data_IF_173774949836
#
_entry.id   IF_173774949836
#
_cell.length_a   1.000
_cell.length_b   1.000
_cell.length_c   1.000
_cell.angle_alpha   90.00
_cell.angle_beta   90.00
_cell.angle_gamma   90.00
#
_symmetry.space_group_name_H-M   'P 1'
#
loop_
_entity.id
_entity.type
_entity.pdbx_description
1 polymer ?
#
# COMPACT_ATOMS: atom_id res chain seq x y z
N UNK A 1 15.91 -22.03 -28.81
CA UNK A 1 16.09 -20.26 -28.94
C UNK A 1 15.45 -20.22 -27.51
N UNK A 2 16.20 -19.30 -27.40
CA UNK A 2 16.76 -18.38 -25.79
C UNK A 2 15.11 -17.72 -25.48
N UNK A 3 14.52 -17.99 -25.14
CA UNK A 3 13.25 -16.91 -25.05
C UNK A 3 13.41 -16.34 -23.24
N UNK A 4 14.18 -14.96 -23.70
CA UNK A 4 14.76 -13.63 -23.44
C UNK A 4 14.04 -13.82 -21.38
N UNK A 5 14.67 -13.53 -20.25
CA UNK A 5 14.49 -12.83 -19.42
C UNK A 5 13.69 -11.57 -19.19
N UNK A 6 12.18 -11.55 -19.89
CA UNK A 6 11.49 -10.13 -19.56
C UNK A 6 12.12 -9.91 -18.40
N UNK A 7 13.15 -8.90 -18.11
CA UNK A 7 13.39 -8.91 -16.87
C UNK A 7 12.49 -7.55 -16.09
N UNK A 8 12.02 -7.88 -15.17
CA UNK A 8 11.13 -6.73 -14.70
C UNK A 8 11.98 -5.61 -14.47
N UNK A 9 11.13 -4.62 -14.94
CA UNK A 9 11.42 -3.33 -15.18
C UNK A 9 11.14 -2.48 -13.86
N UNK A 10 12.05 -2.76 -12.55
CA UNK A 10 11.71 -1.73 -11.72
C UNK A 10 11.69 0.12 -11.46
N UNK A 11 12.38 0.57 -13.14
CA UNK A 11 12.04 1.82 -12.90
C UNK A 11 10.32 2.00 -13.67
N UNK A 12 9.34 1.07 -14.28
CA UNK A 12 8.21 1.30 -14.28
C UNK A 12 7.51 1.05 -12.77
N UNK A 13 7.70 0.72 -12.09
CA UNK A 13 7.79 0.67 -10.51
C UNK A 13 7.75 1.66 -9.76
N UNK A 14 9.05 2.43 -10.01
CA UNK A 14 9.32 3.94 -9.53
C UNK A 14 8.86 5.03 -9.93
N UNK A 15 8.40 4.98 -11.37
CA UNK A 15 7.88 6.04 -12.32
C UNK A 15 6.30 5.63 -11.93
N UNK A 16 5.71 4.58 -11.52
CA UNK A 16 4.76 4.27 -11.19
C UNK A 16 4.07 5.31 -9.62
N UNK A 17 5.05 5.32 -8.76
CA UNK A 17 4.86 6.03 -7.56
C UNK A 17 4.66 7.43 -8.23
N UNK A 18 5.24 8.07 -8.94
CA UNK A 18 4.81 9.76 -9.46
C UNK A 18 3.75 9.78 -9.59
N UNK A 19 2.61 8.93 -9.84
CA UNK A 19 1.26 8.61 -10.01
C UNK A 19 0.29 8.88 -8.62
N UNK A 20 1.03 8.47 -7.16
CA UNK A 20 0.74 8.61 -6.21
C UNK A 20 0.20 10.09 -5.71
N UNK A 21 0.95 11.27 -6.61
CA UNK A 21 0.83 12.47 -5.75
C UNK A 21 -0.15 12.76 -7.26
N UNK A 22 -0.87 13.61 -6.55
CA UNK A 22 -1.90 15.04 -7.38
C UNK A 22 -1.15 16.13 -7.24
N UNK A 23 -2.16 17.28 -8.33
CA UNK A 23 -1.42 17.98 -8.00
C UNK A 23 -1.19 18.88 -6.78
N UNK A 24 -2.46 18.40 -5.87
CA UNK A 24 -2.82 19.22 -4.54
C UNK A 24 -1.57 18.22 -3.21
N UNK A 25 -1.15 17.61 -4.03
CA UNK A 25 0.11 16.92 -3.43
C UNK A 25 -0.38 15.95 -2.11
N UNK A 26 -1.73 15.50 -2.63
CA UNK A 26 -2.93 14.19 -1.64
C UNK A 26 -2.31 13.02 -2.61
N UNK A 27 -1.88 12.30 -1.69
CA UNK A 27 -1.36 10.75 -1.92
C UNK A 27 -2.50 9.58 -2.29
N UNK A 28 -3.21 9.58 -3.29
CA UNK A 28 -3.74 8.78 -3.82
C UNK A 28 -3.38 7.39 -3.27
N UNK A 29 -4.58 6.59 -2.87
CA UNK A 29 -4.73 5.54 -2.02
C UNK A 29 -4.34 4.41 -3.52
N UNK A 30 -5.54 4.42 -4.59
CA UNK A 30 -5.25 3.62 -5.63
C UNK A 30 -3.77 3.55 -6.45
N UNK A 31 -3.28 4.53 -6.90
CA UNK A 31 -2.03 4.87 -7.95
C UNK A 31 -1.17 3.89 -7.05
N UNK A 32 -1.25 4.14 -4.99
CA UNK A 32 0.31 3.99 -4.04
C UNK A 32 -0.54 2.11 -4.16
N UNK A 33 -1.62 1.89 -4.15
CA UNK A 33 -1.87 0.10 -3.98
C UNK A 33 -1.08 -0.56 -5.14
N UNK A 34 -1.17 0.28 -6.29
CA UNK A 34 -0.75 -0.06 -7.52
C UNK A 34 0.22 -0.02 -7.74
N UNK A 35 1.59 0.50 -7.14
CA UNK A 35 2.45 0.83 -7.28
C UNK A 35 3.36 -0.18 -6.38
N UNK A 36 2.64 -0.31 -5.04
CA UNK A 36 2.97 -1.43 -4.11
C UNK A 36 3.13 -3.13 -4.49
N UNK A 37 1.52 -3.19 -5.44
CA UNK A 37 2.18 -4.61 -5.98
C UNK A 37 3.13 -4.98 -7.37
N UNK A 38 3.60 -3.57 -7.97
CA UNK A 38 4.15 -3.52 -8.98
C UNK A 38 5.81 -4.14 -7.93
N UNK A 39 6.08 -3.64 -6.67
CA UNK A 39 7.10 -3.82 -5.91
C UNK A 39 7.27 -5.47 -5.31
N UNK A 40 5.91 -5.79 -4.83
CA UNK A 40 5.93 -7.32 -4.98
C UNK A 40 6.15 -8.13 -5.73
N UNK A 41 5.53 -7.89 -7.08
CA UNK A 41 6.11 -8.74 -7.78
C UNK A 41 8.01 -8.60 -8.48
N UNK A 42 7.89 -7.65 -8.11
CA UNK A 42 9.95 -7.24 -8.59
C UNK A 42 10.75 -8.01 -7.13
N UNK A 43 9.92 -7.98 -6.18
CA UNK A 43 10.49 -8.79 -4.74
C UNK A 43 10.50 -10.44 -4.99
N UNK A 44 8.80 -10.79 -5.49
CA UNK A 44 8.78 -12.35 -6.13
C UNK A 44 9.99 -12.67 -6.79
N UNK A 45 9.93 -11.95 -7.92
CA UNK A 45 11.17 -12.33 -9.32
C UNK A 45 12.54 -12.67 -8.81
N UNK A 46 13.16 -12.08 -7.09
CA UNK A 46 14.08 -12.03 -6.89
C UNK A 46 14.06 -13.48 -6.38
N UNK A 47 13.04 -14.10 -6.10
CA UNK A 47 13.28 -15.32 -5.63
C UNK A 47 12.54 -15.82 -4.49
N UNK A 48 12.51 -17.65 -3.73
CA UNK A 48 11.15 -17.50 -3.17
C UNK A 48 11.20 -17.23 -1.57
N UNK A 49 12.80 -16.60 -1.54
CA UNK A 49 12.90 -15.99 0.12
C UNK A 49 12.60 -14.98 0.46
N UNK A 50 11.99 -13.84 -0.60
CA UNK A 50 11.10 -12.91 -0.54
C UNK A 50 10.10 -13.24 -1.17
N UNK A 51 9.48 -14.14 -1.31
CA UNK A 51 8.34 -14.84 -1.41
C UNK A 51 7.45 -14.46 -0.30
N UNK A 52 8.08 -14.67 0.94
CA UNK A 52 8.23 -14.43 2.51
C UNK A 52 7.65 -13.37 3.08
N UNK A 53 8.57 -12.46 2.63
CA UNK A 53 8.45 -11.14 3.26
C UNK A 53 7.20 -10.29 2.52
N UNK A 54 7.27 -10.96 1.32
CA UNK A 54 6.06 -10.02 0.28
C UNK A 54 4.33 -10.67 0.71
N UNK A 55 4.19 -11.72 1.31
CA UNK A 55 3.12 -11.68 2.34
C UNK A 55 2.05 -11.05 3.02
N UNK A 56 3.34 -10.23 4.11
CA UNK A 56 3.39 -9.76 4.95
C UNK A 56 2.71 -7.88 4.47
N UNK A 57 3.62 -7.46 3.38
CA UNK A 57 3.10 -6.91 2.29
C UNK A 57 1.22 -6.76 1.56
N UNK A 58 1.53 -8.16 1.06
CA UNK A 58 -0.02 -8.38 0.61
C UNK A 58 -1.07 -8.41 1.22
N UNK A 59 -1.13 -9.17 2.35
CA UNK A 59 -1.97 -8.97 3.32
C UNK A 59 -2.42 -7.66 3.77
N UNK A 60 -1.72 -6.51 3.98
CA UNK A 60 -2.05 -5.16 4.40
C UNK A 60 -2.62 -4.42 2.94
N UNK A 61 -1.96 -4.93 1.61
CA UNK A 61 -2.79 -4.31 0.42
C UNK A 61 -3.81 -4.87 0.53
N UNK A 62 -4.44 -6.03 0.57
CA UNK A 62 -5.62 -6.69 0.61
C UNK A 62 -6.76 -5.65 1.80
N UNK A 63 -5.90 -5.34 2.96
CA UNK A 63 -7.02 -4.45 4.04
C UNK A 63 -7.07 -3.24 3.45
N UNK A 64 -6.40 -2.31 2.59
CA UNK A 64 -6.23 -1.03 1.58
C UNK A 64 -7.21 -1.10 1.11
N UNK A 65 -7.64 -2.66 -0.04
CA UNK A 65 -8.32 -2.68 -1.13
C UNK A 65 -9.80 -2.86 -0.41
N UNK A 66 -9.90 -3.74 0.48
CA UNK A 66 -11.35 -3.84 1.27
C UNK A 66 -12.16 -2.48 1.95
N UNK A 67 -11.36 -1.58 2.58
CA UNK A 67 -11.47 -0.47 2.76
C UNK A 67 -12.08 0.85 1.89
N UNK A 68 -11.24 0.49 0.49
CA UNK A 68 -11.44 0.97 -0.97
C UNK A 68 -12.56 0.83 -1.28
N UNK A 69 -12.50 -0.75 -1.50
CA UNK A 69 -14.02 -1.09 -2.21
C UNK A 69 -14.79 -0.95 -1.32
N UNK A 70 -15.11 -0.54 0.04
CA UNK A 70 -16.35 -0.55 1.28
C UNK A 70 -17.36 0.41 1.05
N UNK A 71 -18.11 0.39 1.75
CA UNK A 71 -19.32 1.46 1.90
C UNK A 71 -18.75 3.02 1.99
N UNK A 72 -17.06 3.10 2.94
CA UNK A 72 -16.69 4.35 3.26
C UNK A 72 -15.26 4.44 2.00
N UNK A 73 -15.79 3.92 0.65
CA UNK A 73 -14.57 3.78 0.11
C UNK A 73 -14.31 5.26 -0.66
N UNK A 74 -15.24 6.74 -0.72
CA UNK A 74 -14.44 8.06 -1.07
C UNK A 74 -13.85 8.58 0.48
N UNK A 75 -13.75 7.71 1.56
CA UNK A 75 -12.99 8.50 2.44
C UNK A 75 -11.47 7.67 2.47
N UNK A 76 -11.34 6.51 1.44
CA UNK A 76 -10.31 5.97 1.50
C UNK A 76 -9.34 7.12 0.07
N UNK A 77 -9.87 7.41 -1.09
CA UNK A 77 -9.43 8.17 -2.01
C UNK A 77 -8.79 8.37 -1.88
N UNK A 78 -7.54 9.09 -1.01
CA UNK A 78 -6.48 9.53 -0.14
C UNK A 78 -5.94 9.13 1.00
N UNK A 79 -4.42 9.43 1.44
CA UNK A 79 -4.17 8.99 2.65
C UNK A 79 -4.91 10.17 3.34
N UNK A 80 -4.81 11.75 3.40
CA UNK A 80 -5.37 12.65 4.17
C UNK A 80 -6.76 12.13 4.28
N UNK A 81 -7.71 11.61 3.78
CA UNK A 81 -9.05 11.78 3.98
C UNK A 81 -9.14 10.72 4.42
N UNK A 82 -8.37 9.92 4.55
CA UNK A 82 -8.24 8.42 5.37
C UNK A 82 -8.28 8.86 6.89
N UNK A 83 -6.92 9.46 7.05
CA UNK A 83 -6.66 9.97 8.15
C UNK A 83 -7.77 10.78 9.08
N UNK A 84 -7.98 11.45 8.16
CA UNK A 84 -9.55 12.70 8.81
C UNK A 84 -10.80 11.93 8.90
N UNK A 85 -10.99 11.20 8.17
CA UNK A 85 -12.06 10.20 8.65
C UNK A 85 -11.86 8.54 9.63
N UNK A 86 -10.72 8.60 9.81
CA UNK A 86 -10.37 7.33 10.72
C UNK A 86 -10.41 8.38 12.38
N UNK A 87 -9.90 9.52 12.15
CA UNK A 87 -9.65 10.16 13.43
C UNK A 87 -10.58 10.72 13.72
N UNK A 88 -11.38 11.25 13.12
CA UNK A 88 -13.13 11.79 13.46
C UNK A 88 -13.89 11.10 13.87
N UNK A 89 -13.88 9.38 13.39
CA UNK A 89 -14.72 8.73 14.22
C UNK A 89 -14.12 7.52 15.34
N UNK A 90 -12.67 7.66 15.39
CA UNK A 90 -12.18 7.03 16.54
C UNK A 90 -12.06 5.83 16.19
N UNK A 91 -12.06 5.18 14.70
CA UNK A 91 -11.29 4.32 14.46
C UNK A 91 -9.85 3.73 14.29
N UNK A 92 -9.17 4.90 14.92
CA UNK A 92 -7.69 4.36 15.20
C UNK A 92 -7.60 4.02 16.15
N UNK A 93 -6.94 3.43 17.06
CA UNK A 93 -6.48 2.98 17.98
C UNK A 93 -4.82 3.30 18.50
N UNK A 94 -4.90 4.77 19.21
CA UNK A 94 -3.70 5.54 19.00
C UNK A 94 -2.52 4.96 20.71
N UNK A 95 -3.13 4.19 21.46
CA UNK A 95 -2.38 3.44 22.66
C UNK A 95 -2.32 2.21 23.03
N UNK A 96 -3.26 1.39 22.46
CA UNK A 96 -2.93 0.05 22.49
C UNK A 96 -4.04 -0.69 21.84
N UNK A 97 -3.64 -1.55 20.98
CA UNK A 97 -4.96 -2.17 20.39
C UNK A 97 -5.97 -3.34 20.80
N UNK A 98 -7.15 -2.49 20.39
CA UNK A 98 -8.62 -2.50 21.33
C UNK A 98 -9.22 -3.24 20.19
N UNK A 99 -10.03 -2.20 19.59
CA UNK A 99 -11.54 -2.51 19.22
C UNK A 99 -10.99 -2.22 17.67
N UNK A 100 -9.81 -1.62 16.80
CA UNK A 100 -9.36 -1.19 15.71
C UNK A 100 -8.35 -2.24 15.14
N UNK A 101 -7.82 -3.06 15.42
CA UNK A 101 -6.58 -3.70 15.03
C UNK A 101 -6.17 -3.80 13.70
N UNK A 102 -7.14 -3.45 12.25
CA UNK A 102 -6.64 -3.52 11.45
C UNK A 102 -6.96 -1.88 10.49
N UNK A 103 -7.11 -1.07 11.63
CA UNK A 103 -7.27 0.62 10.77
C UNK A 103 -6.73 0.69 9.74
N UNK A 104 -6.87 1.66 8.37
CA UNK A 104 -6.23 2.27 7.25
C UNK A 104 -4.93 3.04 8.13
N UNK A 105 -4.81 3.69 8.48
CA UNK A 105 -3.91 4.81 8.98
C UNK A 105 -2.54 3.66 9.81
N UNK A 106 -2.60 2.86 10.54
CA UNK A 106 -1.85 1.91 10.78
C UNK A 106 -1.34 0.92 9.98
N UNK A 107 -2.15 0.28 8.73
CA UNK A 107 -1.53 -0.25 7.94
C UNK A 107 -0.75 0.30 6.88
N UNK A 108 -1.64 1.78 6.67
CA UNK A 108 -0.60 2.26 5.40
C UNK A 108 1.09 2.79 6.41
N UNK A 109 0.90 3.10 7.53
CA UNK A 109 2.14 3.08 8.43
C UNK A 109 3.54 2.22 8.37
N UNK A 110 3.14 0.79 8.35
CA UNK A 110 3.74 -0.41 8.62
C UNK A 110 4.11 -0.51 6.46
N UNK A 111 3.61 -0.37 5.76
CA UNK A 111 3.74 -0.13 4.53
C UNK A 111 4.55 1.14 4.07
N UNK A 112 4.46 2.29 4.93
CA UNK A 112 5.43 3.52 4.87
C UNK A 112 6.78 3.18 5.05
N UNK A 113 6.89 2.21 6.10
CA UNK A 113 8.14 2.17 6.66
C UNK A 113 8.91 0.92 6.05
N UNK A 114 8.09 0.19 5.16
CA UNK A 114 8.79 -0.57 4.59
C UNK A 114 8.58 0.00 3.14
N UNK A 115 8.54 1.23 2.73
CA UNK A 115 9.01 1.96 1.15
C UNK A 115 10.26 2.56 2.06
N UNK A 116 10.17 2.82 2.84
CA UNK A 116 11.83 3.70 3.51
C UNK A 116 12.45 2.70 3.62
N UNK A 117 12.78 1.82 3.96
CA UNK A 117 13.25 0.44 3.96
C UNK A 117 14.31 0.18 2.85
N UNK A 118 13.20 0.11 1.02
CA UNK A 118 13.75 0.22 -0.12
C UNK A 118 14.37 1.27 -0.59
#
# INVERSE_FOLDING_TARGET
>A
MDDSETGFNLKVVLVSFKQCLDEKEEVLLDPYIASWKGLVRFLNSLGTIFSFISKDVVSKLQIMERLRGGPQSEHYRSLQAMVAHELSNRLVDLECRSHHPESGCRTVLRLHRALHWL
#
